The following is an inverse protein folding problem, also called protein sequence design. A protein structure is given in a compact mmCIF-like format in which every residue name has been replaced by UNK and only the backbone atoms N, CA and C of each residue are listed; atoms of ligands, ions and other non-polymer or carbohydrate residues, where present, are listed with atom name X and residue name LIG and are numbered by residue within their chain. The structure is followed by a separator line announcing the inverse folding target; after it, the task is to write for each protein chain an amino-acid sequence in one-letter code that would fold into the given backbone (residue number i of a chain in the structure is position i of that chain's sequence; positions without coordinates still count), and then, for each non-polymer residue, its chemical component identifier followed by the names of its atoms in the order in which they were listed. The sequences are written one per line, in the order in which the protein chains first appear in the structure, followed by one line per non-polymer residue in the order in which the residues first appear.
data_IF_114676871583
#
_entry.id   IF_114676871583
#
_cell.length_a   1.000
_cell.length_b   1.000
_cell.length_c   1.000
_cell.angle_alpha   90.00
_cell.angle_beta   90.00
_cell.angle_gamma   90.00
#
_symmetry.space_group_name_H-M   'P 1'
#
loop_
_entity.id
_entity.type
_entity.pdbx_description
1 polymer ?
#
# COMPACT_ATOMS: atom_id res chain seq x y z
N UNK A 1 -15.53 17.62 53.99
CA UNK A 1 -14.24 17.32 54.63
C UNK A 1 -14.68 15.61 53.79
N UNK A 2 -14.32 15.07 51.78
CA UNK A 2 -14.99 14.47 51.32
C UNK A 2 -13.92 14.37 49.73
N UNK A 3 -12.52 14.48 49.60
CA UNK A 3 -11.89 14.62 48.57
C UNK A 3 -12.30 13.55 47.41
N UNK A 4 -13.12 14.48 46.69
CA UNK A 4 -13.00 13.46 45.05
C UNK A 4 -11.48 13.85 44.49
N UNK A 5 -10.75 12.72 44.34
CA UNK A 5 -9.98 12.05 43.53
C UNK A 5 -9.92 12.72 41.96
N UNK A 6 -9.60 13.51 41.66
CA UNK A 6 -9.44 13.68 40.17
C UNK A 6 -8.69 12.52 39.00
N UNK A 7 -9.05 11.75 38.68
CA UNK A 7 -8.39 10.45 37.39
C UNK A 7 -7.33 11.32 36.85
N UNK A 8 -6.37 10.87 36.63
CA UNK A 8 -5.34 11.15 35.74
C UNK A 8 -5.46 10.94 34.77
N UNK A 9 -5.52 11.29 33.61
CA UNK A 9 -5.22 11.44 31.91
C UNK A 9 -3.89 10.53 31.37
N UNK A 10 -4.58 9.48 31.27
CA UNK A 10 -3.70 8.39 30.42
C UNK A 10 -4.09 8.42 28.81
N UNK A 11 -3.60 9.62 28.31
CA UNK A 11 -3.81 9.39 27.15
C UNK A 11 -4.43 8.38 26.59
N UNK A 12 -5.17 7.37 26.95
CA UNK A 12 -6.33 5.90 26.49
C UNK A 12 -7.46 7.04 26.20
N UNK A 13 -7.97 7.14 25.13
CA UNK A 13 -9.67 7.41 25.37
C UNK A 13 -10.55 5.98 25.04
N UNK A 14 -11.05 6.25 26.34
CA UNK A 14 -11.62 5.18 26.63
C UNK A 14 -13.21 5.27 26.10
N UNK A 15 -13.55 4.97 25.33
CA UNK A 15 -14.98 4.98 24.99
C UNK A 15 -16.28 4.20 25.60
N UNK A 16 -16.99 4.66 26.76
CA UNK A 16 -17.95 4.55 27.11
C UNK A 16 -18.99 4.35 26.46
N UNK A 17 -19.68 3.95 26.02
CA UNK A 17 -21.32 4.03 25.67
C UNK A 17 -22.20 4.53 26.80
N UNK A 18 -22.29 5.74 27.32
CA UNK A 18 -23.66 6.28 27.72
C UNK A 18 -24.99 5.64 26.86
N UNK A 19 -26.05 5.71 28.24
CA UNK A 19 -27.46 5.23 27.71
C UNK A 19 -27.87 6.30 26.53
N UNK A 20 -28.69 5.41 25.63
CA UNK A 20 -29.55 6.50 24.60
C UNK A 20 -30.43 7.63 25.42
N UNK A 21 -29.89 9.16 25.27
CA UNK A 21 -30.84 10.22 25.55
C UNK A 21 -29.53 11.48 25.70
N UNK A 22 -28.70 11.00 25.90
CA UNK A 22 -27.70 12.53 26.17
C UNK A 22 -26.76 12.57 25.48
N UNK A 23 -26.56 13.66 24.97
CA UNK A 23 -25.42 14.44 23.81
C UNK A 23 -24.95 14.84 24.62
N UNK A 24 -23.54 14.35 25.20
CA UNK A 24 -22.87 15.38 25.62
C UNK A 24 -21.61 16.03 24.54
N UNK A 25 -21.48 17.22 24.25
CA UNK A 25 -21.08 18.21 23.23
C UNK A 25 -19.56 18.76 23.79
N UNK A 26 -18.60 17.86 23.54
CA UNK A 26 -17.27 18.12 23.85
C UNK A 26 -16.53 19.23 23.20
N UNK A 27 -16.58 21.08 23.12
CA UNK A 27 -15.79 21.13 22.10
C UNK A 27 -14.87 21.24 22.08
N UNK A 28 -14.44 19.95 22.07
CA UNK A 28 -12.45 19.50 21.52
C UNK A 28 -12.04 20.93 21.20
N UNK A 29 -11.23 21.48 22.64
CA UNK A 29 -10.06 22.79 23.01
C UNK A 29 -8.82 22.23 21.71
N UNK A 30 -8.56 23.07 20.84
CA UNK A 30 -7.78 22.83 19.67
C UNK A 30 -6.52 22.58 20.02
N UNK A 31 -5.34 21.60 20.09
CA UNK A 31 -4.16 21.24 20.82
C UNK A 31 -3.10 22.65 20.37
N UNK A 32 -2.59 22.94 21.50
CA UNK A 32 -2.00 24.14 21.33
C UNK A 32 -0.52 23.39 20.05
N UNK A 33 0.20 23.89 19.48
CA UNK A 33 1.24 23.76 18.57
C UNK A 33 2.41 23.87 19.63
N UNK A 34 2.95 22.62 19.96
CA UNK A 34 4.44 22.79 20.50
C UNK A 34 5.59 23.17 19.76
N UNK A 35 6.18 24.09 20.08
CA UNK A 35 7.43 24.56 19.76
C UNK A 35 8.21 23.27 19.50
N UNK A 36 8.83 23.70 18.03
CA UNK A 36 9.74 22.61 17.77
C UNK A 36 10.83 23.01 17.93
N UNK A 37 11.78 22.41 19.18
CA UNK A 37 13.06 22.44 19.80
C UNK A 37 13.93 23.12 18.23
N UNK A 38 14.97 24.01 18.38
CA UNK A 38 15.78 24.12 17.37
C UNK A 38 16.96 23.02 17.30
N UNK A 39 17.18 22.97 16.34
CA UNK A 39 18.06 21.54 16.40
C UNK A 39 19.60 22.44 16.84
N UNK A 40 20.07 20.96 18.01
CA UNK A 40 21.58 21.15 18.24
C UNK A 40 22.56 21.45 17.16
N UNK A 41 23.00 22.35 17.85
CA UNK A 41 24.25 22.95 17.01
C UNK A 41 25.33 22.03 17.19
N UNK A 42 25.42 21.59 16.76
CA UNK A 42 26.67 20.10 16.15
C UNK A 42 27.85 20.98 16.38
N UNK A 43 28.99 20.55 17.39
CA UNK A 43 30.13 20.72 17.56
C UNK A 43 31.20 20.46 16.57
N UNK A 44 32.11 21.78 16.46
CA UNK A 44 32.94 22.13 14.78
C UNK A 44 33.97 20.71 14.98
N UNK A 45 33.76 19.75 15.48
CA UNK A 45 34.74 18.42 15.27
C UNK A 45 34.42 18.06 13.80
N UNK A 46 33.66 17.82 13.46
CA UNK A 46 33.22 17.15 11.64
C UNK A 46 34.13 18.15 10.40
N UNK A 47 33.88 19.86 10.92
CA UNK A 47 34.72 20.42 10.40
C UNK A 47 36.09 20.33 10.53
N UNK A 48 37.03 20.21 11.82
CA UNK A 48 38.21 19.58 11.90
C UNK A 48 38.67 18.52 11.61
N UNK A 49 37.82 17.73 11.72
CA UNK A 49 38.48 16.58 11.46
C UNK A 49 38.15 16.22 9.15
N UNK A 50 37.06 17.15 8.74
CA UNK A 50 37.09 17.18 7.46
C UNK A 50 38.16 18.25 6.39
N UNK A 51 39.46 19.06 7.49
CA UNK A 51 40.12 19.76 7.28
C UNK A 51 41.28 18.77 6.99
N UNK A 52 41.60 18.07 8.53
CA UNK A 52 42.23 17.13 8.33
C UNK A 52 42.78 16.01 7.01
N UNK A 53 41.54 15.52 6.89
CA UNK A 53 41.51 14.55 5.47
C UNK A 53 41.77 15.10 4.80
N UNK A 54 41.46 16.64 4.36
CA UNK A 54 41.98 17.54 3.39
C UNK A 54 43.36 17.76 3.25
N UNK A 55 43.99 18.01 4.36
CA UNK A 55 45.45 17.96 4.23
C UNK A 55 46.40 16.55 4.20
N UNK A 56 45.67 15.99 4.68
CA UNK A 56 46.68 14.29 4.26
C UNK A 56 46.35 13.91 2.91
N UNK A 57 45.18 14.47 2.16
CA UNK A 57 45.36 14.26 0.72
C UNK A 57 46.17 15.25 -0.01
N UNK A 58 45.94 16.28 0.25
CA UNK A 58 47.14 17.17 -0.18
C UNK A 58 48.28 16.79 0.12
N UNK A 59 48.93 16.32 0.90
CA UNK A 59 50.28 15.41 1.18
C UNK A 59 50.97 14.46 0.63
N UNK A 60 49.14 13.63 0.44
CA UNK A 60 49.68 12.30 -0.57
C UNK A 60 50.12 12.73 -1.94
N UNK A 61 49.12 13.53 -2.44
CA UNK A 61 49.46 14.17 -3.62
C UNK A 61 50.58 14.90 -4.26
N UNK A 62 51.58 15.41 -3.07
CA UNK A 62 52.97 16.17 -3.23
C UNK A 62 53.84 15.09 -2.72
N UNK A 63 53.91 14.05 -2.47
CA UNK A 63 54.76 13.03 -2.18
C UNK A 63 54.39 12.13 -3.37
N UNK A 64 53.48 11.79 -4.18
CA UNK A 64 53.25 11.31 -5.33
C UNK A 64 54.10 11.73 -6.69
N UNK A 65 53.68 13.33 -6.47
CA UNK A 65 54.82 13.85 -7.73
C UNK A 65 56.24 14.16 -7.46
N UNK A 66 56.65 13.51 -6.14
CA UNK A 66 58.02 13.69 -5.96
C UNK A 66 58.59 12.39 -6.52
N UNK A 67 57.76 11.04 -6.39
CA UNK A 67 57.94 9.85 -7.30
C UNK A 67 57.95 10.13 -9.08
N UNK A 68 59.23 10.64 -9.98
CA UNK A 68 58.97 10.50 -11.00
C UNK A 68 58.62 9.21 -11.60
N UNK A 69 57.77 9.39 -12.47
CA UNK A 69 58.14 7.45 -13.40
C UNK A 69 58.87 7.58 -14.51
N UNK A 70 59.50 6.44 -14.51
CA UNK A 70 61.00 6.19 -15.11
C UNK A 70 60.17 6.05 -16.74
N UNK A 71 60.15 7.33 -17.50
CA UNK A 71 59.86 6.53 -19.08
C UNK A 71 60.35 5.53 -19.88
N UNK A 72 59.94 4.59 -20.14
CA UNK A 72 60.25 3.50 -21.47
C UNK A 72 59.71 3.84 -22.22
N UNK A 73 60.70 4.18 -23.13
CA UNK A 73 59.97 4.29 -24.84
C UNK A 73 59.13 3.83 -25.53
N UNK A 74 58.03 4.18 -26.34
CA UNK A 74 57.53 3.97 -27.83
C UNK A 74 58.30 4.07 -28.81
N UNK A 75 58.16 3.12 -29.68
CA UNK A 75 57.67 3.62 -30.87
C UNK A 75 57.19 2.45 -32.13
N UNK A 76 56.56 2.82 -33.09
CA UNK A 76 55.48 3.32 -33.46
C UNK A 76 54.67 2.77 -34.51
N UNK A 77 52.93 2.97 -34.34
CA UNK A 77 51.96 3.51 -35.56
C UNK A 77 52.15 2.36 -36.79
N UNK A 78 50.87 1.82 -36.81
CA UNK A 78 49.86 1.91 -38.36
C UNK A 78 48.77 2.06 -38.54
N UNK A 79 48.65 3.02 -39.32
CA UNK A 79 46.16 3.21 -39.13
C UNK A 79 46.11 1.97 -40.52
N UNK A 80 45.15 1.75 -40.41
CA UNK A 80 44.22 1.51 -42.00
C UNK A 80 42.88 0.97 -41.59
N UNK A 81 42.15 2.25 -42.14
CA UNK A 81 41.07 2.22 -42.59
C UNK A 81 40.62 1.88 -44.32
N UNK A 82 39.28 1.68 -44.76
CA UNK A 82 38.65 1.71 -44.66
C UNK A 82 37.25 0.18 -45.45
N UNK A 83 36.83 0.69 -45.21
CA UNK A 83 35.25 0.04 -46.02
C UNK A 83 34.75 -1.91 -45.62
N UNK A 84 33.23 -1.79 -45.69
CA UNK A 84 32.25 -1.50 -46.21
C UNK A 84 30.80 -1.09 -45.51
N UNK A 85 29.83 -0.45 -46.29
CA UNK A 85 28.30 -0.30 -45.81
C UNK A 85 27.28 -1.81 -46.06
N UNK A 86 26.41 -1.88 -45.40
CA UNK A 86 25.44 -2.04 -46.01
C UNK A 86 24.21 -2.23 -45.01
N UNK A 87 23.11 -1.07 -45.31
CA UNK A 87 22.05 -0.61 -44.73
C UNK A 87 21.15 -1.11 -45.42
N UNK A 88 20.31 -2.17 -44.98
CA UNK A 88 18.70 -2.69 -45.39
C UNK A 88 17.99 -2.73 -44.50
N UNK A 89 16.48 -2.30 -44.45
CA UNK A 89 15.48 -2.05 -43.45
C UNK A 89 14.05 -3.21 -43.76
N UNK A 90 13.67 -3.46 -43.41
CA UNK A 90 12.11 -3.38 -43.33
C UNK A 90 11.87 -5.12 -43.04
N UNK A 91 10.58 -5.02 -42.10
CA UNK A 91 9.63 -5.48 -42.51
C UNK A 91 8.53 -5.89 -41.13
N UNK A 92 7.93 -4.74 -40.85
CA UNK A 92 6.60 -5.43 -40.02
C UNK A 92 5.28 -6.01 -41.00
N UNK A 93 4.83 -6.66 -40.09
CA UNK A 93 3.46 -6.71 -40.16
C UNK A 93 2.39 -7.09 -39.03
N UNK A 94 1.22 -6.18 -38.51
CA UNK A 94 0.48 -6.15 -38.45
C UNK A 94 -0.82 -7.12 -37.25
N UNK A 95 -0.86 -6.50 -36.31
CA UNK A 95 -2.08 -6.85 -35.43
C UNK A 95 -3.46 -7.50 -35.71
N UNK A 96 -3.80 -8.65 -34.55
CA UNK A 96 -5.02 -8.85 -34.57
C UNK A 96 -5.60 -8.78 -33.05
N UNK A 97 -6.56 -8.31 -32.97
CA UNK A 97 -7.92 -7.76 -31.63
C UNK A 97 -8.58 -8.91 -31.64
N UNK A 98 -8.39 -9.70 -30.48
CA UNK A 98 -9.66 -9.89 -29.46
C UNK A 98 -10.70 -10.95 -30.33
N UNK A 99 -11.60 -12.14 -29.09
CA UNK A 99 -12.54 -11.39 -28.33
C UNK A 99 -12.53 -12.19 -27.27
N UNK A 100 -13.05 -11.48 -25.95
CA UNK A 100 -13.45 -12.22 -25.15
C UNK A 100 -15.07 -12.54 -24.98
N UNK A 101 -14.92 -14.15 -24.31
CA UNK A 101 -16.50 -14.37 -24.38
C UNK A 101 -17.38 -13.83 -23.42
N UNK A 102 -18.26 -13.37 -23.92
CA UNK A 102 -19.60 -12.86 -23.25
C UNK A 102 -20.42 -13.39 -22.26
N UNK A 103 -20.40 -12.84 -20.74
CA UNK A 103 -21.54 -13.26 -20.25
C UNK A 103 -22.82 -12.77 -20.04
N UNK A 104 -23.86 -13.39 -20.87
CA UNK A 104 -25.14 -13.18 -21.09
C UNK A 104 -25.57 -12.21 -19.65
N UNK A 105 -26.30 -11.33 -19.73
CA UNK A 105 -27.10 -10.45 -18.70
C UNK A 105 -28.74 -11.27 -18.80
N UNK A 106 -29.07 -12.17 -17.72
CA UNK A 106 -30.05 -12.81 -17.05
C UNK A 106 -30.54 -11.41 -17.16
N UNK A 107 -31.44 -10.39 -17.56
CA UNK A 107 -32.54 -10.00 -17.13
C UNK A 107 -34.10 -10.82 -16.83
N UNK A 108 -33.86 -10.58 -15.59
CA UNK A 108 -34.85 -11.22 -14.60
C UNK A 108 -35.96 -9.92 -14.55
N UNK A 109 -37.34 -10.51 -15.94
CA UNK A 109 -38.48 -10.00 -15.74
C UNK A 109 -39.09 -9.56 -14.75
N UNK A 110 -39.11 -9.19 -13.71
CA UNK A 110 -39.82 -8.99 -12.95
C UNK A 110 -41.48 -8.16 -12.60
N UNK A 111 -42.21 -9.39 -12.82
CA UNK A 111 -43.54 -9.21 -12.96
C UNK A 111 -43.93 -9.06 -11.25
N UNK A 112 -44.70 -7.53 -11.87
CA UNK A 112 -45.29 -6.96 -9.93
C UNK A 112 -46.44 -8.36 -9.53
N UNK A 113 -46.38 -8.65 -8.41
CA UNK A 113 -47.05 -9.31 -7.82
C UNK A 113 -47.89 -8.50 -7.59
N UNK A 114 -49.29 -8.07 -7.72
CA UNK A 114 -50.02 -7.84 -7.33
C UNK A 114 -50.39 -8.20 -6.27
N UNK A 115 -50.04 -7.46 -4.89
CA UNK A 115 -50.99 -7.77 -2.88
C UNK A 115 -51.90 -7.87 -3.49
N UNK A 116 -52.94 -9.33 -3.23
CA UNK A 116 -53.97 -9.55 -3.58
C UNK A 116 -54.39 -8.85 -2.05
N UNK A 117 -54.73 -7.59 -1.85
CA UNK A 117 -55.37 -6.92 -0.18
C UNK A 117 -56.92 -8.08 -0.65
N UNK A 118 -56.54 -8.65 0.41
CA UNK A 118 -57.78 -9.63 1.21
C UNK A 118 -58.35 -8.04 1.68
N UNK A 119 -60.22 -8.28 1.48
CA UNK A 119 -60.77 -7.49 2.37
C UNK A 119 -60.63 -7.13 3.47
N UNK A 120 -60.49 -6.29 4.35
CA UNK A 120 -60.24 -5.80 5.76
C UNK A 120 -61.32 -6.60 6.28
N UNK A 121 -60.92 -7.63 7.11
CA UNK A 121 -61.24 -8.32 8.27
C UNK A 121 -62.01 -7.36 9.15
N UNK A 122 -63.23 -7.74 9.91
CA UNK A 122 -64.03 -6.82 10.96
C UNK A 122 -63.12 -6.44 12.39
N UNK A 123 -62.43 -5.32 12.30
CA UNK A 123 -62.12 -4.45 12.94
C UNK A 123 -62.75 -4.69 14.18
N UNK A 124 -61.81 -5.94 15.19
CA UNK A 124 -62.94 -5.39 16.76
C UNK A 124 -62.15 -4.29 17.74
N UNK A 125 -63.40 -3.94 18.46
CA UNK A 125 -62.50 -2.58 18.82
C UNK A 125 -61.79 -3.22 20.04
N UNK A 126 -60.52 -2.10 20.07
CA UNK A 126 -59.54 -2.49 21.06
C UNK A 126 -59.24 -2.68 22.66
N UNK A 127 -60.71 -2.45 23.36
CA UNK A 127 -61.23 -1.84 24.30
C UNK A 127 -61.82 -3.61 24.82
N UNK A 128 -62.36 -4.32 23.95
CA UNK A 128 -62.87 -5.44 23.70
C UNK A 128 -61.72 -7.11 24.28
N UNK A 129 -60.39 -6.32 23.31
CA UNK A 129 -59.48 -6.85 23.49
C UNK A 129 -58.41 -6.53 24.26
N UNK A 130 -58.41 -5.20 25.04
CA UNK A 130 -57.43 -4.91 26.00
C UNK A 130 -57.99 -5.75 27.74
N UNK A 131 -57.25 -6.78 28.07
CA UNK A 131 -57.85 -7.66 29.43
C UNK A 131 -56.68 -6.74 30.63
N UNK A 132 -57.41 -5.41 30.79
CA UNK A 132 -57.38 -5.06 32.31
C UNK A 132 -55.84 -4.56 32.64
N UNK A 133 -55.14 -4.68 31.68
CA UNK A 133 -53.33 -4.06 31.47
C UNK A 133 -53.32 -2.96 30.37
N UNK A 134 -52.73 -2.09 30.56
CA UNK A 134 -52.22 -1.17 29.49
C UNK A 134 -50.98 -1.56 28.59
N UNK A 135 -50.93 -2.67 28.51
CA UNK A 135 -49.89 -3.84 27.64
C UNK A 135 -50.36 -4.20 26.44
N UNK A 136 -50.27 -3.59 25.64
CA UNK A 136 -50.65 -4.11 23.87
C UNK A 136 -49.26 -5.53 23.72
N UNK A 137 -49.92 -6.75 23.86
CA UNK A 137 -49.33 -7.88 23.63
C UNK A 137 -49.57 -8.32 21.86
N UNK A 138 -48.73 -9.49 21.49
CA UNK A 138 -49.05 -10.31 20.48
C UNK A 138 -50.56 -11.00 20.55
N UNK A 139 -51.17 -11.09 21.60
CA UNK A 139 -52.51 -11.82 22.14
C UNK A 139 -53.89 -10.63 21.61
N UNK A 140 -53.04 -9.82 22.27
CA UNK A 140 -54.40 -8.29 21.69
C UNK A 140 -54.18 -8.06 20.67
N UNK A 141 -53.21 -8.02 19.71
CA UNK A 141 -52.84 -7.63 18.33
C UNK A 141 -53.67 -8.80 17.21
N UNK A 142 -53.55 -9.93 17.64
CA UNK A 142 -54.59 -11.04 17.36
C UNK A 142 -55.98 -11.23 17.45
N UNK A 143 -56.27 -10.87 18.28
CA UNK A 143 -57.43 -10.46 18.68
C UNK A 143 -58.39 -9.43 17.89
N UNK A 144 -57.54 -8.07 17.70
CA UNK A 144 -58.19 -7.12 17.16
C UNK A 144 -58.04 -7.44 15.27
N UNK A 145 -56.82 -8.14 15.47
CA UNK A 145 -56.66 -8.42 13.86
C UNK A 145 -56.61 -9.55 13.16
N UNK A 146 -56.88 -10.44 13.65
CA UNK A 146 -57.01 -12.06 13.19
C UNK A 146 -55.54 -12.59 13.61
N UNK A 147 -55.25 -13.52 13.07
CA UNK A 147 -54.14 -14.63 13.22
C UNK A 147 -52.59 -13.51 12.52
N UNK A 148 -51.85 -12.84 12.61
CA UNK A 148 -50.60 -11.99 12.17
C UNK A 148 -50.06 -13.40 12.00
N UNK A 149 -49.19 -12.75 10.70
CA UNK A 149 -48.46 -14.06 10.10
C UNK A 149 -47.04 -13.83 10.58
N UNK A 150 -46.85 -14.37 11.48
CA UNK A 150 -45.32 -14.93 12.09
C UNK A 150 -44.33 -14.21 10.90
N UNK A 151 -43.47 -13.23 11.05
CA UNK A 151 -42.88 -13.25 9.87
C UNK A 151 -41.67 -14.47 10.15
N UNK A 152 -42.10 -15.32 9.10
CA UNK A 152 -41.01 -16.52 9.12
C UNK A 152 -39.45 -16.29 9.36
N UNK A 153 -38.45 -16.90 10.50
CA UNK A 153 -37.41 -15.85 9.88
C UNK A 153 -36.98 -16.34 8.63
N UNK A 154 -36.95 -15.44 7.73
CA UNK A 154 -36.34 -15.09 6.22
C UNK A 154 -34.93 -15.71 6.77
N UNK A 155 -34.81 -16.02 5.42
CA UNK A 155 -33.16 -16.25 5.27
C UNK A 155 -32.17 -15.32 5.21
N UNK A 156 -31.36 -15.26 5.88
CA UNK A 156 -30.38 -14.19 6.09
C UNK A 156 -30.41 -13.14 5.31
N UNK A 157 -30.49 -11.78 5.13
CA UNK A 157 -30.81 -11.10 3.94
C UNK A 157 -29.35 -11.08 3.37
N UNK A 158 -29.16 -11.74 1.93
CA UNK A 158 -27.80 -11.83 1.46
C UNK A 158 -28.03 -10.05 0.47
N UNK A 159 -27.37 -9.70 1.37
CA UNK A 159 -26.68 -8.18 0.82
C UNK A 159 -25.92 -8.28 -0.25
N UNK A 160 -26.47 -7.20 -0.77
CA UNK A 160 -25.81 -6.79 -2.06
C UNK A 160 -24.42 -7.44 -3.48
N UNK A 161 -23.65 -8.00 -2.16
CA UNK A 161 -22.05 -8.65 -2.28
C UNK A 161 -22.43 -9.76 -2.09
N UNK A 162 -21.69 -10.57 -3.28
CA UNK A 162 -21.30 -12.25 -2.52
C UNK A 162 -20.67 -12.17 -1.33
N UNK A 163 -20.85 -13.32 -0.46
CA UNK A 163 -19.81 -13.80 0.30
C UNK A 163 -18.30 -14.16 -0.15
N UNK A 164 -18.37 -14.39 -0.74
CA UNK A 164 -16.91 -14.67 -1.14
C UNK A 164 -16.03 -13.04 -1.50
N UNK A 165 -16.99 -12.23 -2.27
CA UNK A 165 -16.20 -11.27 -2.58
C UNK A 165 -16.56 -10.14 -0.81
N UNK A 166 -16.94 -10.51 0.22
CA UNK A 166 -16.93 -10.30 1.82
C UNK A 166 -15.58 -10.51 2.42
N UNK A 167 -15.41 -11.62 1.56
CA UNK A 167 -14.21 -12.78 2.38
C UNK A 167 -12.78 -12.17 1.55
N UNK A 168 -12.83 -12.05 0.53
CA UNK A 168 -11.52 -10.96 -0.35
C UNK A 168 -11.11 -10.19 0.70
N UNK A 169 -12.38 -8.75 0.28
CA UNK A 169 -12.28 -7.68 0.95
C UNK A 169 -11.82 -7.24 2.17
N UNK A 170 -12.27 -8.51 2.90
CA UNK A 170 -11.48 -8.23 4.83
C UNK A 170 -10.15 -9.38 4.18
N UNK A 171 -9.92 -9.98 3.61
CA UNK A 171 -8.82 -10.60 3.85
C UNK A 171 -7.79 -9.18 3.12
N UNK A 172 -8.44 -8.44 2.30
CA UNK A 172 -6.89 -7.70 1.86
C UNK A 172 -6.88 -6.33 2.78
N UNK A 173 -8.11 -5.81 3.39
CA UNK A 173 -8.16 -4.92 4.63
C UNK A 173 -7.40 -5.42 5.78
N UNK A 174 -7.22 -6.38 5.91
CA UNK A 174 -6.29 -6.82 7.41
C UNK A 174 -4.93 -7.16 6.81
N UNK A 175 -5.07 -7.20 5.79
CA UNK A 175 -2.85 -7.65 5.15
C UNK A 175 -2.94 -5.90 5.32
N UNK A 176 -3.45 -5.26 4.76
CA UNK A 176 -2.79 -3.58 4.15
C UNK A 176 -2.74 -3.01 6.30
N UNK A 177 -3.53 -3.38 7.09
CA UNK A 177 -3.66 -2.62 8.12
C UNK A 177 -2.25 -3.44 8.90
N UNK A 178 -2.00 -4.91 9.12
CA UNK A 178 -0.81 -4.99 9.40
C UNK A 178 0.29 -4.97 8.76
N UNK A 179 0.22 -5.11 7.65
CA UNK A 179 1.64 -4.17 6.49
C UNK A 179 1.78 -2.98 7.41
N UNK A 180 0.99 -1.71 7.42
CA UNK A 180 1.10 -0.87 8.04
C UNK A 180 1.75 -0.65 9.53
N UNK A 181 1.57 -1.75 10.47
CA UNK A 181 2.20 -1.57 12.00
C UNK A 181 3.44 -2.05 12.03
N UNK A 182 4.34 -3.01 10.58
CA UNK A 182 4.95 -3.48 10.84
C UNK A 182 6.61 -2.51 10.69
N UNK A 183 7.51 -2.16 11.49
CA UNK A 183 8.48 -1.80 12.00
C UNK A 183 8.88 -1.96 9.83
N UNK A 184 9.60 -0.75 9.39
CA UNK A 184 9.75 -1.17 7.92
C UNK A 184 11.49 -0.13 7.73
N UNK A 185 11.81 -0.62 6.99
CA UNK A 185 13.30 0.39 6.16
C UNK A 185 12.59 1.04 5.22
N UNK A 186 13.12 2.58 4.35
CA UNK A 186 12.97 2.54 3.29
C UNK A 186 14.55 2.60 2.97
N UNK A 187 14.06 1.82 1.20
CA UNK A 187 15.38 1.87 0.64
C UNK A 187 14.89 2.61 -0.46
N UNK A 188 16.26 2.95 -1.13
CA UNK A 188 16.05 4.23 -2.39
C UNK A 188 17.40 3.88 -3.35
N UNK A 189 17.05 3.69 -4.57
CA UNK A 189 17.49 3.08 -5.49
C UNK A 189 17.79 4.11 -6.88
N UNK A 190 18.73 4.73 -7.51
CA UNK A 190 18.80 4.91 -8.61
C UNK A 190 18.35 4.03 -10.03
N UNK A 191 17.05 3.76 -9.91
CA UNK A 191 16.74 3.00 -11.96
C UNK A 191 17.26 3.74 -12.88
N UNK A 192 17.73 3.01 -13.91
CA UNK A 192 17.20 3.70 -15.39
C UNK A 192 16.02 3.88 -15.92
N UNK A 193 16.00 4.49 -16.37
CA UNK A 193 14.85 4.71 -17.25
C UNK A 193 14.75 3.78 -18.91
N UNK A 194 13.88 3.38 -19.43
CA UNK A 194 14.07 2.33 -20.63
C UNK A 194 14.41 2.77 -21.59
N UNK A 195 14.50 4.15 -21.85
CA UNK A 195 15.28 5.01 -23.17
C UNK A 195 16.31 5.37 -22.47
N UNK A 196 16.55 4.81 -21.50
CA UNK A 196 18.15 5.25 -21.07
C UNK A 196 18.69 6.55 -20.76
N UNK A 197 17.93 7.54 -20.95
CA UNK A 197 18.31 9.32 -21.09
C UNK A 197 18.12 9.50 -19.46
N UNK A 198 17.50 9.21 -18.63
CA UNK A 198 17.49 9.54 -17.07
C UNK A 198 17.42 8.50 -16.31
N UNK A 199 17.63 8.93 -14.60
CA UNK A 199 17.10 7.89 -13.21
C UNK A 199 16.41 8.02 -12.59
N UNK A 200 15.29 7.73 -12.58
CA UNK A 200 14.14 7.48 -11.36
C UNK A 200 14.98 7.32 -10.07
N UNK A 201 14.62 7.85 -9.52
CA UNK A 201 15.33 7.96 -7.58
C UNK A 201 13.71 7.34 -7.11
N UNK A 202 13.81 6.04 -7.50
CA UNK A 202 12.99 5.22 -6.82
C UNK A 202 13.31 5.06 -5.06
N UNK A 203 11.89 5.19 -4.60
CA UNK A 203 11.98 4.49 -2.71
C UNK A 203 10.82 3.22 -2.94
N UNK A 204 11.61 2.57 -2.16
CA UNK A 204 10.33 1.59 -1.69
C UNK A 204 10.74 1.19 -0.17
N UNK A 205 9.44 0.19 0.73
CA UNK A 205 9.59 0.00 2.19
C UNK A 205 9.94 -1.74 2.19
N UNK A 206 11.21 -1.76 2.97
CA UNK A 206 11.33 -3.05 3.04
C UNK A 206 11.35 -3.22 4.34
N UNK A 207 10.57 -4.58 4.64
CA UNK A 207 10.02 -5.28 6.03
C UNK A 207 10.93 -6.34 6.03
N UNK A 208 12.07 -6.28 6.83
CA UNK A 208 13.46 -7.37 7.19
C UNK A 208 14.14 -7.67 5.87
N UNK A 209 14.04 -8.71 4.95
CA UNK A 209 14.80 -9.19 4.01
C UNK A 209 13.21 -9.16 2.74
N UNK A 210 12.19 -8.66 3.02
CA UNK A 210 10.70 -8.52 1.71
C UNK A 210 11.03 -7.36 1.55
N UNK A 211 11.08 -7.06 0.21
CA UNK A 211 10.59 -5.61 -0.29
C UNK A 211 9.28 -5.75 -0.67
N UNK A 212 8.60 -4.42 -0.13
CA UNK A 212 6.81 -4.15 -0.58
C UNK A 212 6.78 -3.55 -1.74
N UNK A 213 6.42 -4.70 -3.14
CA UNK A 213 6.10 -4.29 -4.66
C UNK A 213 5.06 -3.20 -4.34
N UNK A 214 4.18 -3.03 -3.63
CA UNK A 214 3.30 -2.10 -3.23
C UNK A 214 3.50 -0.44 -3.23
N UNK A 215 4.76 -0.34 -2.37
CA UNK A 215 5.61 1.05 -1.94
C UNK A 215 6.75 1.07 -3.15
N UNK A 216 6.51 0.36 -4.09
CA UNK A 216 8.13 0.58 -5.22
C UNK A 216 7.27 1.79 -5.79
N UNK A 217 8.57 2.96 -5.79
CA UNK A 217 7.94 4.15 -6.32
C UNK A 217 6.56 4.96 -5.83
N UNK A 218 6.94 4.87 -4.47
CA UNK A 218 6.48 5.49 -3.89
C UNK A 218 6.34 7.01 -2.95
N UNK A 219 7.85 7.08 -3.55
CA UNK A 219 8.14 9.12 -3.85
C UNK A 219 7.55 9.90 -4.80
N UNK A 220 6.64 9.30 -5.94
CA UNK A 220 5.72 9.83 -6.98
C UNK A 220 4.28 9.54 -6.37
N UNK A 221 3.35 10.38 -6.74
CA UNK A 221 1.69 10.54 -6.60
C UNK A 221 1.07 9.14 -7.25
N UNK A 222 -0.12 8.63 -6.62
CA UNK A 222 -0.17 7.78 -6.64
C UNK A 222 -0.77 6.93 -8.44
N UNK A 223 -1.72 7.91 -8.96
CA UNK A 223 -1.86 7.90 -10.00
C UNK A 223 -0.89 8.91 -11.25
N UNK A 224 0.18 9.31 -10.99
CA UNK A 224 1.11 9.78 -11.61
C UNK A 224 1.81 9.16 -12.80
N UNK A 225 1.93 9.67 -14.03
CA UNK A 225 2.81 8.78 -14.88
C UNK A 225 4.43 8.66 -14.68
N UNK A 226 4.83 9.73 -13.97
CA UNK A 226 6.27 8.81 -13.40
C UNK A 226 6.58 7.94 -12.53
N UNK A 227 5.19 7.68 -11.57
CA UNK A 227 4.79 6.32 -10.86
C UNK A 227 4.84 5.00 -12.02
N UNK A 228 3.83 5.04 -12.75
CA UNK A 228 4.00 3.80 -13.64
C UNK A 228 4.97 4.04 -14.14
N UNK A 229 5.54 4.74 -15.53
CA UNK A 229 6.93 4.27 -15.64
C UNK A 229 8.49 3.65 -14.97
N UNK A 230 8.25 4.75 -13.58
CA UNK A 230 9.10 4.06 -12.55
C UNK A 230 9.16 2.36 -12.41
N UNK A 231 8.00 1.97 -12.14
CA UNK A 231 7.29 0.91 -11.60
C UNK A 231 7.53 -0.23 -12.91
N UNK A 232 7.43 0.30 -14.07
CA UNK A 232 7.99 -0.71 -15.41
C UNK A 232 9.57 -0.77 -15.07
N UNK A 233 10.71 0.24 -15.06
CA UNK A 233 11.64 0.60 -14.96
C UNK A 233 11.79 -0.44 -13.61
N UNK A 234 11.28 -0.53 -12.23
CA UNK A 234 11.80 -0.89 -11.45
C UNK A 234 11.76 -2.53 -11.56
N UNK A 235 10.71 -2.93 -12.84
CA UNK A 235 10.87 -4.48 -12.80
C UNK A 235 11.96 -5.28 -13.36
N UNK A 236 12.15 -4.55 -13.98
CA UNK A 236 13.91 -4.42 -15.21
C UNK A 236 14.45 -4.61 -14.05
N UNK A 237 14.74 -3.49 -13.34
CA UNK A 237 15.56 -3.34 -12.52
C UNK A 237 15.83 -4.47 -11.21
N UNK A 238 14.60 -4.97 -11.09
CA UNK A 238 14.81 -6.16 -10.05
C UNK A 238 14.72 -7.52 -10.25
N UNK A 239 14.56 -7.46 -11.60
CA UNK A 239 15.43 -8.76 -12.81
C UNK A 239 16.73 -8.62 -12.60
N UNK A 240 17.23 -7.50 -12.99
CA UNK A 240 18.66 -7.42 -13.22
C UNK A 240 19.89 -7.40 -11.40
N UNK A 241 19.32 -7.22 -10.52
CA UNK A 241 19.60 -7.28 -9.59
C UNK A 241 19.27 -8.65 -8.66
N UNK A 242 18.31 -9.55 -8.92
CA UNK A 242 18.29 -10.83 -8.68
C UNK A 242 19.60 -11.52 -9.51
N UNK A 243 19.37 -11.29 -10.78
CA UNK A 243 20.70 -11.75 -11.68
C UNK A 243 21.93 -11.73 -11.21
N UNK A 244 22.40 -10.36 -10.44
CA UNK A 244 23.68 -9.60 -10.52
C UNK A 244 24.10 -10.65 -8.60
N UNK A 245 22.94 -10.09 -7.98
CA UNK A 245 23.16 -10.73 -6.85
C UNK A 245 23.44 -12.63 -6.53
N UNK A 246 22.74 -13.38 -7.59
CA UNK A 246 22.52 -14.75 -7.99
C UNK A 246 24.13 -15.26 -7.71
N UNK A 247 24.62 -14.24 -8.95
CA UNK A 247 26.29 -14.42 -9.03
C UNK A 247 26.98 -14.13 -7.77
N UNK A 248 26.97 -13.12 -7.40
CA UNK A 248 27.53 -12.82 -5.85
C UNK A 248 27.13 -14.01 -4.91
N UNK A 249 26.30 -14.20 -4.73
CA UNK A 249 25.50 -15.03 -4.07
C UNK A 249 26.97 -16.27 -4.13
N UNK A 250 26.62 -17.07 -5.50
CA UNK A 250 27.48 -17.89 -5.89
C UNK A 250 29.13 -18.09 -5.67
N UNK A 251 29.59 -16.58 -5.89
CA UNK A 251 31.03 -16.47 -5.75
C UNK A 251 31.38 -16.13 -3.78
N UNK A 252 30.76 -15.32 -3.46
CA UNK A 252 31.48 -15.28 -1.94
C UNK A 252 30.82 -15.82 -0.55
N UNK A 253 29.64 -16.72 -1.28
CA UNK A 253 28.82 -17.53 -0.43
C UNK A 253 28.68 -16.98 1.03
N UNK A 254 28.28 -15.58 1.24
CA UNK A 254 28.12 -15.07 2.36
C UNK A 254 26.66 -14.52 2.79
N UNK A 255 26.19 -14.64 3.83
CA UNK A 255 24.65 -14.63 4.18
C UNK A 255 24.22 -13.34 3.78
N UNK A 256 24.78 -12.41 3.67
CA UNK A 256 24.37 -11.46 3.42
C UNK A 256 23.96 -10.98 1.61
N UNK A 257 24.79 -11.96 0.89
CA UNK A 257 24.36 -11.94 -0.57
C UNK A 257 23.72 -13.01 -0.59
N UNK A 258 23.23 -13.94 -0.53
CA UNK A 258 22.41 -14.89 -0.05
C UNK A 258 20.91 -13.90 0.30
N UNK A 259 21.18 -13.26 1.20
CA UNK A 259 19.71 -12.42 1.78
C UNK A 259 19.16 -11.55 0.66
N UNK A 260 20.31 -10.89 0.00
CA UNK A 260 19.94 -10.27 -1.15
C UNK A 260 19.52 -10.69 -2.09
N UNK A 261 20.07 -11.66 -2.65
CA UNK A 261 19.72 -12.73 -3.12
C UNK A 261 17.75 -13.35 -3.23
N UNK A 262 17.49 -13.10 -2.43
CA UNK A 262 16.37 -13.94 -1.46
C UNK A 262 15.37 -12.83 -1.82
N UNK A 263 16.13 -11.43 -1.11
CA UNK A 263 15.31 -10.05 -1.53
C UNK A 263 14.77 -9.78 -3.24
N UNK A 264 15.50 -9.81 -3.74
CA UNK A 264 15.33 -9.31 -5.13
C UNK A 264 14.88 -10.44 -5.92
N UNK A 265 15.19 -11.68 -5.70
CA UNK A 265 14.58 -12.74 -6.45
C UNK A 265 12.89 -13.09 -5.97
N UNK A 266 12.39 -13.05 -4.99
CA UNK A 266 11.18 -12.72 -4.11
C UNK A 266 10.15 -11.54 -4.59
N UNK A 267 10.94 -10.44 -4.74
CA UNK A 267 10.15 -9.15 -5.24
C UNK A 267 10.07 -9.25 -7.03
N UNK A 268 10.98 -10.15 -7.90
CA UNK A 268 10.71 -10.37 -9.36
C UNK A 268 9.81 -11.76 -9.43
N UNK A 269 9.46 -12.31 -8.40
CA UNK A 269 8.72 -13.13 -8.56
C UNK A 269 6.89 -12.65 -8.16
N UNK A 270 6.97 -11.47 -7.70
CA UNK A 270 5.81 -10.75 -7.14
C UNK A 270 5.28 -9.17 -7.26
N UNK A 271 6.10 -8.98 -8.15
CA UNK A 271 6.21 -7.49 -8.50
C UNK A 271 4.95 -7.50 -9.80
N UNK A 272 4.24 -6.67 -9.71
CA UNK A 272 3.46 -6.31 -10.82
C UNK A 272 3.35 -4.86 -11.11
N UNK A 273 3.71 -4.74 -11.79
CA UNK A 273 4.40 -2.91 -11.99
C UNK A 273 2.31 -1.98 -12.52
#
# INVERSE_FOLDING_TARGET
MDSLQQPEDDGIIRIQRLVPGQVDVVLGSHPRRKRVDAPRRSRPYGLWLACLIAAACVAGLITSHARAPKALAVPPAVQSAPENQTVEAEAQPVAAADPAPAHIRKTAELVPIAATVAPPAPVQPLDDCMKKGNVIDEAVANCRFGQLPRPAQGEPATGMVSADYMADFKANASRNSTRSSRPYSVATASIREADGRNRYRAQWRVYGNTIDGDSVCENFAIRSFERRECRKAAEVNFREECREWTKRAARNRDEDSKNAQQRYCEVTANFSP
#
